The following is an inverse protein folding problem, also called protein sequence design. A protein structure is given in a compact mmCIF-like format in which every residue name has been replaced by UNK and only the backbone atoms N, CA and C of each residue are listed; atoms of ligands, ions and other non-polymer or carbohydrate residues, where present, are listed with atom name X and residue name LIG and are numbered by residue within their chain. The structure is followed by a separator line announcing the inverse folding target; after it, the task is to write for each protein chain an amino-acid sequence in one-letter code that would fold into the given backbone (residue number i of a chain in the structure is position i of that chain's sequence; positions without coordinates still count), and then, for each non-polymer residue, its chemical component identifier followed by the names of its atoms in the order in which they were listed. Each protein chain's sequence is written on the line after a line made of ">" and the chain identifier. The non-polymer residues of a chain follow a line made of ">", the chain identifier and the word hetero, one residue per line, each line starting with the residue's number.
data_IF_317925336836
#
_entry.id   IF_317925336836
#
_cell.length_a   1.000
_cell.length_b   1.000
_cell.length_c   1.000
_cell.angle_alpha   90.00
_cell.angle_beta   90.00
_cell.angle_gamma   90.00
#
_symmetry.space_group_name_H-M   'P 1'
#
loop_
_entity.id
_entity.type
_entity.pdbx_description
1 polymer ?
#
# COMPACT_ATOMS: atom_id res chain seq x y z
N UNK A 1 5.47 31.94 15.35
CA UNK A 1 4.63 31.47 14.66
C UNK A 1 4.23 29.92 15.01
N UNK A 2 2.96 30.59 16.23
CA UNK A 2 2.29 29.19 16.92
C UNK A 2 1.89 27.81 15.84
N UNK A 3 2.13 26.83 16.15
CA UNK A 3 2.00 25.70 15.57
C UNK A 3 0.44 25.48 16.06
N UNK A 4 -0.83 25.83 15.65
CA UNK A 4 -2.18 25.26 15.56
C UNK A 4 -2.21 23.60 15.74
N UNK A 5 -2.18 23.02 16.90
CA UNK A 5 -2.61 21.65 17.07
C UNK A 5 -4.05 21.52 16.66
N UNK A 6 -4.07 20.94 15.34
CA UNK A 6 -5.53 20.40 15.08
C UNK A 6 -6.11 19.00 15.98
N UNK A 7 -6.69 18.82 16.88
CA UNK A 7 -7.03 18.21 17.44
C UNK A 7 -7.89 17.63 16.74
N UNK A 8 -8.04 16.93 16.02
CA UNK A 8 -8.65 16.14 14.67
C UNK A 8 -9.64 15.32 15.59
N UNK A 9 -10.62 15.52 16.24
CA UNK A 9 -11.60 14.71 16.88
C UNK A 9 -12.42 13.86 16.45
N UNK A 10 -12.35 12.61 16.59
CA UNK A 10 -12.41 11.52 15.66
C UNK A 10 -14.49 11.46 15.67
N UNK A 11 -14.88 12.16 14.83
CA UNK A 11 -16.09 12.27 14.98
C UNK A 11 -16.82 10.62 14.21
N UNK A 12 -17.37 10.06 15.42
CA UNK A 12 -17.81 8.53 14.73
C UNK A 12 -19.37 9.03 14.93
N UNK A 13 -18.96 9.52 13.35
CA UNK A 13 -20.44 9.32 12.40
C UNK A 13 -20.70 7.82 11.65
N UNK A 14 -22.14 7.39 11.81
CA UNK A 14 -22.39 5.93 11.67
C UNK A 14 -22.66 5.65 10.45
N UNK A 15 -22.15 5.10 9.64
CA UNK A 15 -22.66 4.33 8.31
C UNK A 15 -22.31 2.97 8.59
N UNK A 16 -22.98 2.28 9.25
CA UNK A 16 -22.22 0.75 9.18
C UNK A 16 -20.54 0.72 9.24
N UNK A 17 -19.53 2.18 9.48
CA UNK A 17 -18.63 2.61 8.90
C UNK A 17 -17.62 1.85 9.47
N UNK A 18 -16.28 1.31 8.51
CA UNK A 18 -15.14 1.33 8.46
C UNK A 18 -14.20 1.50 9.70
N UNK A 19 -13.82 0.89 10.45
CA UNK A 19 -13.10 1.66 11.19
C UNK A 19 -11.76 2.21 10.41
N UNK A 20 -11.22 3.57 11.43
CA UNK A 20 -9.85 4.19 10.76
C UNK A 20 -9.07 3.15 10.39
N UNK A 21 -8.66 2.00 11.32
CA UNK A 21 -7.62 1.10 10.44
C UNK A 21 -8.01 0.57 9.64
N UNK A 22 -9.65 -0.20 9.18
CA UNK A 22 -9.94 -0.51 7.77
C UNK A 22 -10.00 0.33 7.06
N UNK A 23 -10.40 1.56 7.07
CA UNK A 23 -10.53 2.74 6.30
C UNK A 23 -8.85 2.56 5.91
N UNK A 24 -8.03 3.32 6.75
CA UNK A 24 -6.63 3.52 6.58
C UNK A 24 -6.15 2.27 5.63
N UNK A 25 -6.31 0.71 6.18
CA UNK A 25 -5.59 -0.13 5.15
C UNK A 25 -6.13 -0.49 3.90
N UNK A 26 -7.45 -0.35 3.34
CA UNK A 26 -8.14 0.06 2.34
C UNK A 26 -7.81 1.01 1.36
N UNK A 27 -7.11 2.14 1.98
CA UNK A 27 -6.70 3.36 1.52
C UNK A 27 -4.92 3.60 0.91
N UNK A 28 -4.22 3.01 2.03
CA UNK A 28 -2.57 3.12 1.97
C UNK A 28 -1.87 1.75 2.01
N UNK A 29 -2.99 0.74 2.41
CA UNK A 29 -2.31 -0.47 2.46
C UNK A 29 -1.79 -0.97 4.00
N UNK A 30 -0.84 -1.76 4.26
CA UNK A 30 0.12 -2.30 5.33
C UNK A 30 -0.50 -3.70 6.20
N UNK A 31 -0.76 -3.53 7.24
CA UNK A 31 -1.21 -4.45 8.19
C UNK A 31 -2.75 -4.42 7.79
N UNK A 32 -3.30 -5.93 7.17
CA UNK A 32 -4.75 -6.10 7.03
C UNK A 32 -5.11 -6.00 8.72
N UNK A 33 -6.32 -4.83 8.88
CA UNK A 33 -7.22 -5.43 9.91
C UNK A 33 -8.88 -6.13 9.95
N UNK A 34 -8.62 -6.52 9.15
CA UNK A 34 -9.99 -7.88 8.59
C UNK A 34 -9.16 -9.12 8.63
N UNK A 35 -10.04 -9.99 8.78
CA UNK A 35 -9.77 -11.42 9.57
C UNK A 35 -9.65 -12.07 7.71
N UNK A 36 -9.83 -11.84 6.91
CA UNK A 36 -9.39 -12.53 5.62
C UNK A 36 -9.40 -11.42 4.27
N UNK A 37 -8.36 -11.79 3.05
CA UNK A 37 -9.12 -10.92 2.04
C UNK A 37 -10.09 -10.85 1.30
N UNK A 38 -10.96 -12.13 1.36
CA UNK A 38 -12.62 -11.87 0.70
C UNK A 38 -13.38 -10.95 1.78
N UNK A 39 -12.97 -10.69 2.99
CA UNK A 39 -13.64 -9.84 3.87
C UNK A 39 -12.84 -8.37 2.93
N UNK A 40 -11.89 -8.06 3.22
CA UNK A 40 -11.42 -6.58 2.96
C UNK A 40 -12.03 -6.34 1.81
N UNK A 41 -12.08 -7.33 0.80
CA UNK A 41 -12.49 -7.37 -0.55
C UNK A 41 -13.97 -7.06 -0.51
N UNK A 42 -15.27 -7.87 -0.19
CA UNK A 42 -16.72 -7.01 0.04
C UNK A 42 -17.10 -6.27 0.68
N UNK A 43 -15.40 -5.50 1.99
CA UNK A 43 -16.10 -3.80 2.15
C UNK A 43 -15.15 -2.97 1.39
N UNK A 44 -14.36 -3.50 0.83
CA UNK A 44 -13.70 -2.46 -0.46
C UNK A 44 -14.85 -2.52 -1.71
N UNK A 45 -15.43 -3.67 -2.00
CA UNK A 45 -16.91 -3.05 -2.72
C UNK A 45 -17.60 -1.68 -2.43
N UNK A 46 -17.92 -2.88 -0.98
CA UNK A 46 -19.61 -1.61 -0.40
C UNK A 46 -19.04 -0.22 -0.40
N UNK A 47 -18.08 -0.10 0.10
CA UNK A 47 -17.63 1.56 0.62
C UNK A 47 -16.46 2.23 -0.71
N UNK A 48 -16.52 1.19 -1.62
CA UNK A 48 -15.55 1.89 -2.96
C UNK A 48 -15.67 3.90 -3.23
N UNK A 49 -17.07 3.60 -3.65
CA UNK A 49 -17.58 5.16 -3.61
C UNK A 49 -17.49 6.48 -2.66
N UNK A 50 -17.47 6.17 -1.72
CA UNK A 50 -17.29 6.97 -0.49
C UNK A 50 -15.56 7.15 -0.54
N UNK A 51 -14.93 5.77 -0.18
CA UNK A 51 -13.48 6.09 -0.45
C UNK A 51 -12.38 6.79 -1.72
N UNK A 52 -13.20 6.32 -2.92
CA UNK A 52 -12.79 7.17 -3.98
C UNK A 52 -12.68 8.80 -3.53
N UNK A 53 -14.17 9.29 -2.77
CA UNK A 53 -14.08 10.59 -2.99
C UNK A 53 -13.29 11.36 -1.88
N UNK A 54 -12.35 10.49 -1.09
CA UNK A 54 -11.58 10.95 -0.06
C UNK A 54 -10.26 11.00 -0.60
N UNK A 55 -9.73 10.15 -1.66
CA UNK A 55 -8.54 10.70 -2.45
C UNK A 55 -8.46 11.54 -3.65
N UNK A 56 -7.58 12.13 -3.69
CA UNK A 56 -6.79 12.69 -5.05
C UNK A 56 -7.49 11.91 -6.22
N UNK A 57 -8.67 12.39 -6.82
CA UNK A 57 -8.92 11.61 -8.72
C UNK A 57 -7.73 11.17 -9.31
N UNK A 58 -6.86 11.73 -8.95
CA UNK A 58 -5.73 11.49 -10.44
C UNK A 58 -4.78 10.20 -9.51
N UNK A 59 -5.32 9.76 -8.69
CA UNK A 59 -4.31 8.73 -7.78
C UNK A 59 -5.56 7.30 -7.16
N UNK A 60 -4.75 6.11 -7.29
CA UNK A 60 -5.90 5.03 -7.29
C UNK A 60 -4.96 4.67 -5.57
N UNK A 61 -6.07 3.85 -4.85
CA UNK A 61 -5.54 3.65 -3.27
C UNK A 61 -5.07 2.36 -3.52
N UNK A 62 -4.66 2.15 -2.40
CA UNK A 62 -3.85 -0.08 -2.20
C UNK A 62 -4.97 -0.68 -2.66
N UNK A 63 -6.34 -0.42 -2.16
CA UNK A 63 -7.66 -1.56 -2.38
C UNK A 63 -8.19 -1.75 -3.98
N UNK A 64 -7.85 -0.32 -4.41
CA UNK A 64 -7.71 -0.60 -5.93
C UNK A 64 -7.17 -1.39 -6.61
N UNK A 65 -5.58 -1.24 -6.42
CA UNK A 65 -4.70 -2.05 -6.85
C UNK A 65 -4.43 -3.50 -6.36
N UNK A 66 -5.62 -3.70 -5.86
CA UNK A 66 -5.27 -5.04 -4.98
C UNK A 66 -6.58 -5.83 -5.22
N UNK A 67 -7.51 -5.36 -5.60
CA UNK A 67 -8.62 -6.23 -5.76
C UNK A 67 -9.49 -5.90 -7.03
N UNK A 68 -9.27 -4.90 -7.97
CA UNK A 68 -9.54 -4.48 -8.84
C UNK A 68 -8.99 -4.47 -10.22
N UNK A 69 -7.49 -4.04 -9.86
CA UNK A 69 -6.73 -3.70 -11.31
C UNK A 69 -6.55 -5.08 -12.07
N UNK A 70 -6.53 -5.11 -12.88
CA UNK A 70 -6.56 -6.00 -14.27
C UNK A 70 -5.00 -6.55 -14.25
N UNK A 71 -4.03 -5.62 -13.72
CA UNK A 71 -2.65 -5.55 -14.09
C UNK A 71 -2.64 -6.06 -12.50
N UNK A 72 -1.98 -6.92 -11.80
CA UNK A 72 -0.92 -7.34 -10.93
C UNK A 72 -0.43 -6.27 -10.35
N UNK A 73 -0.49 -5.41 -9.00
CA UNK A 73 0.43 -4.18 -8.89
C UNK A 73 1.86 -5.01 -8.76
N UNK A 74 3.15 -4.42 -9.48
CA UNK A 74 4.57 -4.64 -9.18
C UNK A 74 4.85 -4.59 -7.77
N UNK A 75 5.17 -5.57 -7.43
CA UNK A 75 6.30 -4.87 -6.08
C UNK A 75 7.21 -3.98 -6.62
N UNK A 76 7.49 -2.87 -5.83
CA UNK A 76 8.99 -1.92 -6.34
C UNK A 76 9.67 -3.22 -5.78
N UNK A 77 10.59 -3.86 -6.93
CA UNK A 77 11.74 -4.52 -6.82
C UNK A 77 12.75 -3.52 -6.32
N UNK A 78 13.53 -3.79 -5.64
CA UNK A 78 14.55 -2.99 -4.95
C UNK A 78 15.43 -2.93 -6.55
N UNK A 79 15.74 -1.57 -6.37
CA UNK A 79 16.64 -0.60 -7.21
C UNK A 79 17.86 -1.43 -7.86
N UNK A 80 18.61 -1.72 -6.89
CA UNK A 80 19.79 -3.21 -6.85
C UNK A 80 19.37 -3.88 -8.39
N UNK A 81 18.05 -4.49 -7.74
CA UNK A 81 17.86 -5.54 -8.59
C UNK A 81 17.58 -5.40 -10.20
N UNK A 82 16.77 -3.67 -10.00
CA UNK A 82 16.67 -3.01 -11.23
C UNK A 82 18.02 -2.58 -12.64
N UNK A 83 18.45 -2.23 -11.42
CA UNK A 83 20.68 -1.70 -12.20
C UNK A 83 20.93 -3.36 -12.62
N UNK A 84 20.91 -4.23 -11.99
CA UNK A 84 21.24 -5.67 -12.12
C UNK A 84 20.80 -5.67 -13.59
N UNK A 85 19.45 -6.27 -13.61
CA UNK A 85 18.95 -6.34 -14.96
C UNK A 85 19.23 -5.60 -16.36
N UNK A 86 19.46 -4.44 -16.04
CA UNK A 86 20.09 -3.45 -16.74
C UNK A 86 21.56 -3.61 -17.24
N UNK A 87 22.50 -3.93 -16.94
CA UNK A 87 23.83 -4.25 -16.54
C UNK A 87 24.34 -2.56 -16.18
N UNK A 88 23.67 -2.28 -15.33
CA UNK A 88 24.39 -0.92 -14.93
C UNK A 88 25.23 -0.65 -13.65
N UNK A 89 25.04 -2.05 -12.94
CA UNK A 89 26.35 -2.17 -11.65
C UNK A 89 27.62 -2.26 -12.32
N UNK A 90 28.49 -1.92 -11.50
CA UNK A 90 29.97 -2.50 -11.22
C UNK A 90 29.99 -3.66 -11.00
N UNK A 91 31.04 -4.21 -11.01
CA UNK A 91 31.61 -5.83 -10.92
C UNK A 91 31.39 -5.84 -9.25
N UNK A 92 31.93 -5.05 -8.57
CA UNK A 92 31.94 -4.65 -7.16
C UNK A 92 30.62 -4.58 -6.77
N UNK A 93 29.69 -3.51 -7.33
CA UNK A 93 28.01 -3.57 -7.15
C UNK A 93 27.59 -4.92 -6.98
N UNK A 94 27.77 -5.56 -8.17
CA UNK A 94 27.07 -6.93 -8.85
C UNK A 94 27.61 -7.83 -7.70
N UNK A 95 28.91 -8.14 -7.00
CA UNK A 95 29.50 -8.97 -6.17
C UNK A 95 28.65 -8.51 -4.63
N UNK A 96 28.05 -7.41 -4.11
CA UNK A 96 27.85 -7.16 -2.81
C UNK A 96 26.03 -7.38 -3.28
N UNK A 97 25.31 -7.20 -4.33
CA UNK A 97 23.75 -7.49 -4.57
C UNK A 97 23.93 -9.45 -4.54
N UNK A 98 25.12 -9.95 -5.13
CA UNK A 98 24.84 -11.50 -4.69
C UNK A 98 24.86 -12.05 -3.55
N UNK A 99 26.00 -11.63 -2.84
CA UNK A 99 26.22 -11.74 -2.11
C UNK A 99 24.79 -11.39 -0.54
N UNK A 100 24.10 -9.85 -0.87
CA UNK A 100 22.87 -10.03 0.00
C UNK A 100 22.16 -11.32 -0.49
N UNK A 101 21.86 -11.52 -1.91
CA UNK A 101 20.89 -12.51 -2.07
C UNK A 101 21.13 -13.87 -1.44
N UNK A 102 22.34 -14.21 -1.01
CA UNK A 102 22.51 -15.11 -0.45
C UNK A 102 22.21 -15.44 1.16
N UNK A 103 22.13 -14.10 1.83
CA UNK A 103 21.96 -13.81 2.89
C UNK A 103 20.38 -13.90 3.41
N UNK A 104 19.63 -13.76 2.12
CA UNK A 104 18.06 -13.35 2.31
C UNK A 104 17.15 -14.58 1.95
N UNK A 105 18.58 -15.80 1.53
CA UNK A 105 17.71 -17.01 1.65
C UNK A 105 17.90 -18.21 2.50
N UNK A 106 18.84 -17.90 3.39
CA UNK A 106 18.39 -18.55 4.46
C UNK A 106 17.51 -17.98 5.96
#
# INVERSE_FOLDING_TARGET
>A
MPRRNRKVRATVETHGKLTYEQRSYLLFGGRSPFPDSATAERAWRTHRAHLMSLVNPCTRPFAWWTFESPVVRQMRRPASEQLAELGLLTPEELEIERRRKERIKQ
#
